data_IF_219932241222
#
_entry.id   IF_219932241222
#
_cell.length_a   1.000
_cell.length_b   1.000
_cell.length_c   1.000
_cell.angle_alpha   90.00
_cell.angle_beta   90.00
_cell.angle_gamma   90.00
#
_symmetry.space_group_name_H-M   'P 1'
#
loop_
_entity.id
_entity.type
_entity.pdbx_description
1 polymer ?
#
# COMPACT_ATOMS: atom_id res chain seq x y z
N UNK A 1 15.55 -36.16 -6.45
CA UNK A 1 15.57 -34.94 -7.00
C UNK A 1 14.03 -34.67 -7.95
N UNK A 2 13.60 -33.20 -7.92
CA UNK A 2 12.53 -32.96 -8.26
C UNK A 2 12.52 -32.50 -9.62
N UNK A 3 11.06 -32.42 -10.34
CA UNK A 3 10.55 -32.23 -11.89
C UNK A 3 11.50 -31.22 -12.08
N UNK A 4 11.98 -30.94 -13.45
CA UNK A 4 12.55 -29.99 -14.12
C UNK A 4 11.57 -29.05 -14.45
N UNK A 5 12.15 -27.49 -14.46
CA UNK A 5 11.53 -26.42 -15.31
C UNK A 5 11.71 -26.05 -16.38
N UNK A 6 10.76 -25.89 -17.22
CA UNK A 6 11.45 -24.99 -19.06
C UNK A 6 10.78 -23.76 -18.83
N UNK A 7 11.56 -22.70 -19.23
CA UNK A 7 11.17 -21.77 -19.51
C UNK A 7 11.82 -21.31 -20.91
N UNK A 8 11.13 -20.77 -22.06
CA UNK A 8 11.60 -21.04 -23.33
C UNK A 8 12.12 -19.48 -23.57
N UNK A 9 12.58 -19.79 -24.65
CA UNK A 9 13.71 -18.22 -24.93
C UNK A 9 14.58 -17.30 -23.93
N UNK A 10 14.80 -17.89 -23.34
CA UNK A 10 15.41 -17.22 -21.76
C UNK A 10 16.85 -17.46 -21.96
N UNK A 11 17.88 -16.61 -21.93
CA UNK A 11 19.76 -16.42 -21.76
C UNK A 11 20.17 -15.66 -20.66
N UNK A 12 21.39 -16.31 -20.49
CA UNK A 12 22.19 -15.79 -19.50
C UNK A 12 21.45 -15.92 -17.86
N UNK A 13 21.22 -16.92 -17.16
CA UNK A 13 20.53 -17.45 -16.07
C UNK A 13 21.84 -16.47 -15.03
N UNK A 14 21.08 -16.21 -13.84
CA UNK A 14 21.60 -16.00 -12.65
C UNK A 14 20.31 -16.11 -11.43
N UNK A 15 20.96 -16.65 -10.44
CA UNK A 15 20.67 -17.29 -9.52
C UNK A 15 21.29 -16.96 -7.91
N UNK A 16 19.97 -16.32 -7.12
CA UNK A 16 20.90 -16.22 -5.65
C UNK A 16 19.43 -16.37 -4.73
N UNK A 17 19.52 -17.07 -3.74
CA UNK A 17 18.77 -17.15 -2.39
C UNK A 17 18.85 -16.15 -1.16
N UNK A 18 17.61 -15.53 -0.50
CA UNK A 18 17.39 -15.56 0.20
C UNK A 18 17.46 -16.00 1.82
N UNK A 19 17.37 -14.74 3.14
CA UNK A 19 17.40 -15.62 4.46
C UNK A 19 16.63 -16.61 4.64
N UNK A 20 15.22 -16.61 3.79
CA UNK A 20 14.28 -17.22 3.92
C UNK A 20 13.67 -18.45 2.58
N UNK A 21 14.81 -18.69 2.29
CA UNK A 21 15.26 -19.62 0.87
C UNK A 21 14.38 -19.16 0.17
N UNK A 22 13.76 -18.48 -0.41
CA UNK A 22 13.59 -18.08 -1.37
C UNK A 22 14.69 -17.34 -2.71
N UNK A 23 14.35 -17.82 -4.10
CA UNK A 23 14.99 -17.50 -4.99
C UNK A 23 14.70 -16.16 -5.78
N UNK A 24 16.13 -15.88 -6.32
CA UNK A 24 16.17 -14.33 -7.36
C UNK A 24 16.26 -15.23 -8.18
N UNK A 25 15.99 -14.91 -9.26
CA UNK A 25 16.38 -15.72 -10.85
C UNK A 25 17.22 -14.20 -11.54
N UNK A 26 17.50 -14.21 -12.40
CA UNK A 26 18.08 -13.06 -13.26
C UNK A 26 17.73 -13.85 -14.92
N UNK A 27 17.72 -13.37 -15.99
CA UNK A 27 17.26 -13.22 -17.15
C UNK A 27 17.44 -13.04 -18.14
N UNK A 28 17.64 -12.98 -19.35
CA UNK A 28 17.39 -12.40 -20.58
C UNK A 28 16.54 -12.42 -21.26
N UNK A 29 15.72 -11.80 -21.65
CA UNK A 29 14.62 -12.24 -22.87
C UNK A 29 14.85 -10.90 -23.24
N UNK A 30 14.35 -10.66 -25.21
CA UNK A 30 14.43 -9.58 -25.91
C UNK A 30 15.52 -8.74 -25.79
N UNK A 31 16.49 -8.89 -25.08
CA UNK A 31 17.55 -7.86 -24.79
C UNK A 31 17.28 -6.97 -23.43
N UNK A 32 16.47 -7.69 -22.95
CA UNK A 32 16.06 -6.70 -21.75
C UNK A 32 16.61 -7.42 -20.16
N UNK A 33 16.64 -7.00 -19.38
CA UNK A 33 16.67 -7.61 -17.85
C UNK A 33 15.09 -7.94 -17.05
N UNK A 34 15.32 -9.21 -16.85
CA UNK A 34 14.31 -9.63 -16.10
C UNK A 34 14.54 -10.59 -14.76
N UNK A 35 13.73 -10.35 -13.85
CA UNK A 35 14.06 -11.16 -12.68
C UNK A 35 12.69 -12.00 -12.62
N UNK A 36 12.87 -12.92 -11.43
CA UNK A 36 11.70 -13.84 -11.27
C UNK A 36 11.97 -13.89 -9.56
N UNK A 37 11.22 -14.04 -8.74
CA UNK A 37 11.08 -14.47 -7.70
C UNK A 37 10.27 -15.31 -7.19
N UNK A 38 11.06 -16.97 -6.36
CA UNK A 38 9.96 -17.92 -6.43
C UNK A 38 10.37 -18.22 -4.98
N UNK A 39 8.87 -18.34 -4.09
CA UNK A 39 9.22 -18.83 -2.71
C UNK A 39 9.87 -19.90 -2.61
N UNK A 40 10.10 -20.33 -1.23
CA UNK A 40 10.67 -21.56 -0.72
C UNK A 40 9.71 -22.49 -1.17
N UNK A 41 8.04 -21.92 -0.72
CA UNK A 41 7.09 -23.57 -0.53
C UNK A 41 6.26 -23.26 -1.44
N UNK A 42 6.72 -22.57 -2.75
CA UNK A 42 6.08 -22.23 -4.21
C UNK A 42 6.90 -23.15 -5.38
N UNK A 43 7.79 -24.19 -4.99
CA UNK A 43 8.64 -24.40 -6.41
C UNK A 43 8.36 -25.14 -7.63
N UNK A 44 6.52 -24.80 -7.18
CA UNK A 44 5.75 -25.38 -8.26
C UNK A 44 5.06 -24.75 -9.22
N UNK A 45 5.25 -23.22 -8.74
CA UNK A 45 4.74 -22.04 -9.49
C UNK A 45 5.68 -22.22 -11.02
N UNK A 46 4.48 -22.84 -12.22
CA UNK A 46 5.10 -23.01 -13.16
C UNK A 46 5.01 -21.96 -14.32
N UNK A 47 3.92 -21.08 -13.45
CA UNK A 47 4.14 -19.72 -14.29
C UNK A 47 5.20 -19.09 -14.77
N UNK A 48 5.26 -18.86 -16.21
CA UNK A 48 6.35 -18.03 -16.93
C UNK A 48 6.02 -16.82 -16.82
N UNK A 49 6.92 -15.81 -15.81
CA UNK A 49 6.41 -14.19 -15.36
C UNK A 49 7.67 -13.96 -14.68
N UNK A 50 8.13 -12.84 -15.20
CA UNK A 50 9.24 -12.17 -13.97
C UNK A 50 9.06 -10.60 -14.37
N UNK A 51 9.64 -10.01 -13.67
CA UNK A 51 9.34 -8.39 -13.51
C UNK A 51 10.65 -7.96 -14.54
N UNK A 52 9.99 -7.48 -15.43
CA UNK A 52 11.39 -6.50 -15.95
C UNK A 52 12.20 -5.54 -14.78
N UNK A 53 13.65 -5.68 -15.05
CA UNK A 53 14.46 -4.55 -14.14
C UNK A 53 14.32 -3.73 -14.67
N UNK A 54 14.59 -3.75 -16.61
CA UNK A 54 14.79 -2.73 -17.63
C UNK A 54 13.92 -2.72 -18.55
N UNK A 55 13.37 -1.89 -18.99
CA UNK A 55 12.42 -1.79 -20.18
C UNK A 55 12.94 -1.46 -21.35
N UNK A 56 14.35 -1.30 -21.46
CA UNK A 56 14.93 -0.93 -22.81
C UNK A 56 15.70 -1.96 -22.97
N UNK A 57 15.47 -2.03 -24.82
CA UNK A 57 16.58 -3.26 -24.72
C UNK A 57 18.24 -2.72 -24.88
N UNK A 58 19.28 -3.76 -24.76
CA UNK A 58 20.49 -3.21 -25.22
C UNK A 58 20.86 -4.09 -23.91
N UNK A 59 20.29 -4.37 -23.23
CA UNK A 59 20.70 -4.92 -21.81
C UNK A 59 20.95 -6.53 -21.76
N UNK A 60 21.35 -7.07 -20.97
CA UNK A 60 22.11 -8.61 -21.32
C UNK A 60 22.83 -9.24 -19.50
N UNK A 61 22.80 -10.13 -20.28
CA UNK A 61 23.43 -10.80 -18.81
C UNK A 61 23.60 -10.55 -17.91
N UNK A 62 22.41 -10.57 -16.99
CA UNK A 62 22.41 -10.10 -15.69
C UNK A 62 23.14 -11.11 -14.32
N UNK A 63 23.78 -10.66 -13.57
CA UNK A 63 23.92 -11.45 -12.36
C UNK A 63 23.31 -11.00 -11.08
N UNK A 64 22.97 -11.81 -10.35
CA UNK A 64 22.48 -11.26 -8.92
C UNK A 64 23.14 -12.06 -7.51
N UNK A 65 23.15 -11.51 -6.54
CA UNK A 65 23.43 -11.15 -5.52
C UNK A 65 22.73 -11.12 -4.26
N UNK A 66 22.46 -11.81 -3.19
CA UNK A 66 22.15 -11.50 -1.91
C UNK A 66 22.36 -11.02 -0.83
N UNK A 67 22.34 -9.97 -0.29
CA UNK A 67 23.45 -9.63 1.32
C UNK A 67 22.90 -10.28 2.02
N UNK A 68 23.39 -10.04 3.18
CA UNK A 68 22.60 -10.84 5.03
C UNK A 68 21.67 -10.28 5.40
N UNK A 69 21.38 -9.09 4.77
CA UNK A 69 19.98 -8.39 4.82
C UNK A 69 18.70 -8.61 4.13
N UNK A 70 18.86 -9.65 2.95
CA UNK A 70 17.67 -9.72 1.96
C UNK A 70 17.95 -8.94 0.97
N UNK A 71 18.93 -7.85 1.07
CA UNK A 71 18.86 -6.68 -0.08
C UNK A 71 19.58 -7.73 -1.29
N UNK A 72 18.65 -7.09 -2.64
CA UNK A 72 19.33 -7.77 -4.02
C UNK A 72 20.16 -6.57 -4.74
N UNK A 73 21.12 -7.25 -4.93
CA UNK A 73 22.43 -6.90 -5.83
C UNK A 73 22.45 -7.63 -7.30
N UNK A 74 21.86 -6.34 -8.35
CA UNK A 74 21.70 -6.73 -10.07
C UNK A 74 22.90 -6.38 -10.56
N UNK A 75 23.56 -6.97 -11.27
CA UNK A 75 25.04 -6.15 -12.01
C UNK A 75 24.43 -6.53 -14.01
N UNK A 76 24.51 -6.19 -14.73
CA UNK A 76 24.06 -6.42 -16.36
C UNK A 76 24.93 -5.72 -17.26
N UNK A 77 25.32 -6.57 -18.20
CA UNK A 77 25.93 -5.67 -19.49
C UNK A 77 25.03 -4.70 -19.97
N UNK A 78 25.52 -3.57 -20.43
CA UNK A 78 24.45 -2.58 -21.13
C UNK A 78 24.65 -1.93 -22.14
N UNK A 79 24.52 -1.60 -23.49
CA UNK A 79 25.07 -1.69 -24.64
C UNK A 79 24.56 -0.21 -25.53
N UNK A 80 23.52 0.58 -24.50
CA UNK A 80 22.41 1.57 -24.81
C UNK A 80 23.52 2.92 -25.74
N UNK A 81 24.36 3.16 -24.95
CA UNK A 81 25.60 4.16 -25.14
C UNK A 81 26.70 3.90 -26.18
N UNK A 82 26.14 2.85 -26.56
CA UNK A 82 27.12 2.65 -27.72
C UNK A 82 28.38 1.53 -27.42
N UNK A 83 29.09 2.02 -26.09
CA UNK A 83 29.95 0.68 -25.79
C UNK A 83 28.81 0.09 -24.50
N UNK A 84 29.81 -1.60 -24.34
CA UNK A 84 29.35 -2.03 -23.30
C UNK A 84 29.99 -1.98 -22.17
N UNK A 85 28.88 -1.60 -21.04
CA UNK A 85 29.14 -1.15 -20.09
C UNK A 85 28.08 -1.92 -18.85
N UNK A 86 29.30 -1.99 -18.01
CA UNK A 86 28.42 -2.81 -16.20
C UNK A 86 27.82 -1.77 -15.72
N UNK A 87 26.95 -2.09 -15.62
CA UNK A 87 25.69 -1.33 -14.67
C UNK A 87 25.21 -2.14 -13.71
N UNK A 88 24.38 -1.63 -12.25
CA UNK A 88 24.32 -1.77 -10.86
C UNK A 88 23.45 -1.46 -10.61
N UNK A 89 22.20 -1.85 -9.97
CA UNK A 89 21.03 -1.89 -9.28
C UNK A 89 21.14 -2.43 -8.16
N UNK A 90 21.20 -2.03 -7.09
CA UNK A 90 20.64 -2.17 -5.62
C UNK A 90 19.28 -1.75 -4.99
N UNK A 91 18.92 -2.67 -4.47
CA UNK A 91 17.37 -2.99 -3.96
C UNK A 91 17.20 -3.18 -2.92
N UNK A 92 16.45 -2.74 -1.46
CA UNK A 92 15.89 -2.92 -0.82
C UNK A 92 14.93 -3.82 -1.00
N UNK A 93 14.89 -5.37 -0.94
CA UNK A 93 14.07 -6.29 -0.34
C UNK A 93 12.87 -6.43 0.63
N UNK A 94 11.30 -6.33 0.31
CA UNK A 94 9.93 -6.39 0.57
C UNK A 94 10.00 -5.00 1.89
N UNK A 95 10.32 -3.74 0.92
CA UNK A 95 9.68 -3.05 2.15
C UNK A 95 8.59 -2.28 1.51
N UNK A 96 7.73 -1.89 2.27
CA UNK A 96 6.51 -1.17 1.65
C UNK A 96 6.39 0.20 3.13
N UNK A 97 5.46 0.74 2.50
CA UNK A 97 4.32 1.82 3.26
C UNK A 97 3.49 2.02 3.45
N UNK A 98 2.43 2.22 3.61
CA UNK A 98 1.24 3.03 4.20
C UNK A 98 1.10 4.20 4.75
N UNK A 99 0.99 5.31 3.06
CA UNK A 99 0.82 6.66 3.64
C UNK A 99 -0.80 7.13 3.55
N UNK A 100 -1.02 7.83 4.39
CA UNK A 100 -2.62 8.85 4.13
C UNK A 100 -1.96 10.36 3.97
N UNK A 101 -2.98 11.37 3.65
CA UNK A 101 -2.76 12.59 3.73
C UNK A 101 -3.12 12.95 5.58
N UNK A 102 -2.21 13.52 6.17
CA UNK A 102 -2.53 14.21 7.53
C UNK A 102 -3.75 14.89 7.72
N UNK A 103 -4.37 15.45 6.63
CA UNK A 103 -5.62 16.51 7.00
C UNK A 103 -6.85 15.14 6.36
N UNK A 104 -6.30 14.36 5.05
CA UNK A 104 -7.76 13.40 5.35
C UNK A 104 -7.79 12.28 6.34
N UNK A 105 -6.65 12.17 7.48
CA UNK A 105 -6.50 11.66 8.54
C UNK A 105 -6.98 11.77 9.94
N UNK A 106 -6.84 13.00 9.62
CA UNK A 106 -7.57 13.97 10.77
C UNK A 106 -8.96 14.16 10.50
N UNK A 107 -9.51 14.26 9.37
CA UNK A 107 -11.01 14.26 9.09
C UNK A 107 -12.05 12.66 9.90
N UNK A 108 -10.88 11.81 10.22
CA UNK A 108 -11.57 11.06 10.10
C UNK A 108 -11.96 10.58 11.79
N UNK A 109 -11.18 11.32 12.65
CA UNK A 109 -10.95 11.62 14.10
C UNK A 109 -12.42 12.02 14.78
N UNK A 110 -13.12 12.22 14.30
CA UNK A 110 -14.72 12.54 14.57
C UNK A 110 -16.04 12.49 13.56
N UNK A 111 -17.12 12.04 14.19
CA UNK A 111 -18.13 11.86 13.45
C UNK A 111 -19.42 12.09 13.76
N UNK A 112 -20.35 12.49 13.34
CA UNK A 112 -21.43 12.47 13.70
C UNK A 112 -22.52 10.99 13.96
N UNK A 113 -23.24 11.19 13.84
CA UNK A 113 -24.76 9.72 14.24
C UNK A 113 -25.10 9.68 12.66
N UNK A 114 -24.76 8.55 12.50
CA UNK A 114 -25.04 8.09 10.96
C UNK A 114 -24.29 8.57 10.05
N UNK A 115 -23.38 8.62 10.29
CA UNK A 115 -22.09 9.80 9.39
C UNK A 115 -21.21 9.07 8.51
N UNK A 116 -21.01 8.79 7.46
CA UNK A 116 -20.40 8.29 6.24
C UNK A 116 -18.93 9.35 5.61
N UNK A 117 -17.60 8.49 5.92
CA UNK A 117 -16.22 9.09 5.51
C UNK A 117 -15.14 7.95 4.83
N UNK A 118 -14.69 8.66 3.85
CA UNK A 118 -13.63 7.84 2.97
C UNK A 118 -12.56 8.82 3.38
N UNK A 119 -11.41 7.93 4.11
CA UNK A 119 -10.12 7.95 3.90
C UNK A 119 -9.16 7.60 2.72
N UNK A 120 -8.77 8.62 1.51
CA UNK A 120 -7.81 8.08 0.30
C UNK A 120 -6.84 7.83 1.25
N UNK A 121 -5.88 6.35 0.69
CA UNK A 121 -4.64 6.29 1.44
C UNK A 121 -3.30 5.11 0.26
N UNK A 122 -2.51 5.72 -0.12
CA UNK A 122 -1.45 5.03 -0.93
C UNK A 122 -0.66 3.81 -0.06
N UNK A 123 -0.70 2.41 -0.84
CA UNK A 123 0.00 1.72 -0.16
C UNK A 123 1.31 1.73 -1.53
N UNK A 124 2.32 1.47 -0.57
CA UNK A 124 3.76 2.28 -1.97
C UNK A 124 4.68 0.98 -0.96
N UNK A 125 5.23 0.75 -2.31
CA UNK A 125 6.54 -1.04 -2.30
C UNK A 125 7.89 0.23 -2.38
N UNK A 126 8.38 0.72 -1.97
CA UNK A 126 9.93 1.27 -1.27
C UNK A 126 10.69 0.41 -1.61
N UNK A 127 10.90 -0.92 -1.58
CA UNK A 127 11.41 -1.71 -1.85
C UNK A 127 11.77 -1.38 -3.72
N UNK A 128 12.95 -1.82 -4.39
CA UNK A 128 13.76 -1.82 -6.17
C UNK A 128 13.35 -3.23 -6.39
N UNK A 129 12.25 -3.93 -5.99
CA UNK A 129 11.75 -5.50 -6.65
C UNK A 129 10.22 -5.41 -5.92
N UNK A 130 9.32 -6.08 -7.00
CA UNK A 130 8.37 -6.56 -7.35
C UNK A 130 7.60 -7.15 -6.41
N UNK A 131 6.78 -6.91 -5.71
CA UNK A 131 5.89 -7.80 -4.48
C UNK A 131 4.55 -7.76 -4.65
N UNK A 132 4.05 -8.52 -3.81
CA UNK A 132 2.86 -8.43 -3.26
C UNK A 132 2.34 -8.17 -2.30
N UNK A 133 1.00 -7.75 -1.97
CA UNK A 133 0.28 -7.42 -0.42
C UNK A 133 -0.69 -7.82 -0.48
N UNK A 134 -1.69 -7.83 0.77
CA UNK A 134 -2.44 -8.15 1.87
C UNK A 134 -2.49 -7.02 2.32
N UNK A 135 -3.99 -6.41 1.52
CA UNK A 135 -4.51 -4.97 3.21
C UNK A 135 -5.84 -5.49 3.72
N UNK A 136 -5.64 -5.48 5.38
CA UNK A 136 -6.55 -6.06 6.07
C UNK A 136 -7.27 -5.08 7.04
N UNK A 137 -7.84 -5.18 7.40
CA UNK A 137 -8.23 -4.60 9.01
C UNK A 137 -8.94 -5.59 10.16
N UNK A 138 -8.64 -5.07 11.07
CA UNK A 138 -8.43 -5.69 11.78
C UNK A 138 -9.83 -5.82 12.53
N UNK A 139 -11.24 -6.54 12.05
CA UNK A 139 -12.60 -6.09 12.54
C UNK A 139 -12.62 -6.64 14.55
N UNK A 140 -11.34 -7.19 15.05
CA UNK A 140 -11.77 -7.14 16.49
C UNK A 140 -11.71 -5.97 17.55
N UNK A 141 -11.30 -4.87 16.66
CA UNK A 141 -10.90 -3.70 17.46
C UNK A 141 -12.31 -2.70 17.44
N UNK A 142 -13.01 -3.20 16.25
CA UNK A 142 -14.33 -2.29 15.92
C UNK A 142 -15.34 -2.15 16.58
N UNK A 143 -16.06 -1.26 17.43
CA UNK A 143 -16.79 -1.10 18.03
C UNK A 143 -18.17 -1.28 17.51
N UNK A 144 -18.78 -2.00 17.92
CA UNK A 144 -20.64 -2.29 17.75
C UNK A 144 -21.06 -1.36 16.94
N UNK A 145 -21.86 -1.60 15.74
CA UNK A 145 -22.44 -0.73 15.04
C UNK A 145 -21.58 0.08 14.11
N UNK A 146 -20.41 -0.21 14.19
CA UNK A 146 -19.43 0.67 13.27
C UNK A 146 -18.83 0.06 11.99
N UNK A 147 -19.39 0.57 10.64
CA UNK A 147 -18.79 -0.30 9.55
C UNK A 147 -17.30 0.23 9.34
N UNK A 148 -16.69 -0.88 8.56
CA UNK A 148 -15.63 -0.11 7.88
C UNK A 148 -15.14 -0.64 6.85
N UNK A 149 -14.66 -0.48 5.78
CA UNK A 149 -14.65 -1.11 4.30
C UNK A 149 -13.61 -0.74 3.48
N UNK A 150 -12.80 -2.15 2.96
CA UNK A 150 -11.71 -1.28 1.92
C UNK A 150 -11.89 -1.70 0.69
N UNK A 151 -12.02 -0.74 -0.06
CA UNK A 151 -12.74 -1.09 -1.76
C UNK A 151 -11.76 -2.21 -2.46
N UNK A 152 -10.32 -3.03 -1.86
CA UNK A 152 -9.72 -3.60 -2.26
C UNK A 152 -8.80 -4.19 -1.08
N UNK A 153 -8.54 -5.64 -1.18
CA UNK A 153 -7.70 -5.87 -0.16
C UNK A 153 -6.34 -6.44 -0.65
N UNK A 154 -5.79 -6.48 -1.40
CA UNK A 154 -5.06 -6.89 -2.49
C UNK A 154 -4.07 -5.96 -3.73
N UNK A 155 -2.97 -5.74 -3.73
CA UNK A 155 -2.27 -5.51 -5.14
C UNK A 155 -1.11 -5.95 -5.09
N UNK A 156 -0.69 -5.82 -6.53
CA UNK A 156 0.87 -6.12 -6.95
C UNK A 156 1.27 -5.26 -7.29
N UNK A 157 2.55 -4.95 -6.82
CA UNK A 157 3.48 -3.70 -6.86
C UNK A 157 4.88 -3.88 -7.44
N UNK A 158 5.23 -3.40 -8.94
CA UNK A 158 6.55 -3.01 -9.11
C UNK A 158 7.26 -2.51 -8.29
N UNK A 159 8.75 -2.87 -8.22
CA UNK A 159 9.55 -1.89 -7.13
C UNK A 159 9.39 -0.12 -7.27
N UNK A 160 9.69 0.23 -5.97
CA UNK A 160 9.55 1.99 -6.36
C UNK A 160 8.16 2.35 -6.37
N UNK A 161 7.01 1.49 -7.16
CA UNK A 161 5.35 1.89 -7.46
C UNK A 161 4.99 2.02 -6.28
N UNK A 162 3.60 2.69 -6.33
CA UNK A 162 2.10 2.76 -5.80
C UNK A 162 1.05 2.57 -6.09
N UNK A 163 0.16 2.11 -5.13
CA UNK A 163 -1.14 1.80 -5.74
C UNK A 163 -2.01 2.76 -4.69
N UNK A 164 -3.30 2.92 -5.21
CA UNK A 164 -3.98 3.76 -3.90
C UNK A 164 -5.64 3.26 -3.01
N UNK A 165 -6.05 3.44 -2.22
CA UNK A 165 -6.60 2.63 -1.70
C UNK A 165 -7.62 3.20 -0.99
N UNK A 166 -8.80 3.01 -1.02
CA UNK A 166 -9.44 3.70 0.09
C UNK A 166 -10.18 2.98 1.13
N UNK A 167 -11.27 3.57 1.99
CA UNK A 167 -11.70 3.23 3.36
C UNK A 167 -12.97 3.81 3.48
N UNK A 168 -13.87 2.97 3.45
CA UNK A 168 -14.90 3.66 3.93
C UNK A 168 -15.16 2.98 5.51
N UNK A 169 -15.59 4.39 6.26
CA UNK A 169 -15.91 4.56 7.37
C UNK A 169 -17.77 5.02 7.51
N UNK A 170 -18.15 4.34 8.56
CA UNK A 170 -19.90 4.68 9.15
C UNK A 170 -19.59 4.46 10.18
N UNK A 171 -20.18 5.37 11.05
CA UNK A 171 -20.70 5.44 12.09
C UNK A 171 -22.06 5.00 12.53
N UNK A 172 -22.64 4.25 13.85
CA UNK A 172 -23.64 4.06 13.69
C UNK A 172 -24.88 5.34 14.02
N UNK A 173 -25.71 4.51 13.35
CA UNK A 173 -27.38 5.58 14.00
C UNK A 173 -27.49 5.96 15.02
N UNK A 174 -27.61 5.08 15.98
CA UNK A 174 -28.01 5.26 17.57
C UNK A 174 -26.94 5.78 18.64
N UNK A 175 -25.83 6.44 18.14
CA UNK A 175 -24.39 6.57 19.14
C UNK A 175 -25.11 7.70 19.77
N UNK A 176 -24.16 7.61 20.86
CA UNK A 176 -23.92 8.74 22.35
C UNK A 176 -22.42 9.67 21.98
N UNK A 177 -22.38 10.81 22.41
CA UNK A 177 -21.30 11.99 22.18
C UNK A 177 -20.39 10.90 22.99
N UNK A 178 -19.01 10.93 22.21
CA UNK A 178 -17.94 9.94 23.23
C UNK A 178 -17.39 8.82 22.86
N UNK A 179 -18.52 8.44 22.28
CA UNK A 179 -18.99 6.53 21.52
C UNK A 179 -17.47 6.74 20.72
N UNK A 180 -16.66 5.19 20.65
CA UNK A 180 -15.67 5.34 19.88
C UNK A 180 -15.02 3.94 19.23
N UNK A 181 -14.26 3.92 18.32
CA UNK A 181 -14.10 2.58 17.43
C UNK A 181 -12.49 2.83 17.14
N UNK A 182 -12.03 1.90 17.24
CA UNK A 182 -10.07 1.62 16.96
C UNK A 182 -10.33 0.88 15.58
N UNK A 183 -9.15 1.84 15.15
CA UNK A 183 -9.02 1.42 13.51
C UNK A 183 -7.65 0.93 13.05
N UNK A 184 -7.42 -0.10 12.96
CA UNK A 184 -6.00 -0.35 12.83
C UNK A 184 -6.33 -1.06 11.48
N UNK A 185 -5.65 -0.50 10.08
CA UNK A 185 -5.18 -1.22 8.72
C UNK A 185 -3.37 -1.45 8.24
N UNK A 186 -3.49 -2.88 8.53
CA UNK A 186 -2.51 -3.24 8.04
C UNK A 186 -1.92 -3.92 6.79
N UNK A 187 -0.88 -3.29 5.86
CA UNK A 187 -0.75 -3.93 4.87
C UNK A 187 0.34 -4.74 4.72
N UNK A 188 0.77 -5.76 4.49
CA UNK A 188 1.62 -6.93 4.72
C UNK A 188 1.95 -7.34 3.19
N UNK A 189 3.70 -7.80 3.29
CA UNK A 189 4.38 -8.15 2.05
C UNK A 189 3.62 -9.81 2.31
N UNK A 190 3.61 -10.30 0.88
CA UNK A 190 3.68 -11.95 0.82
C UNK A 190 4.75 -12.53 0.44
N UNK A 191 5.51 -10.89 0.07
CA UNK A 191 7.13 -11.71 -0.48
C UNK A 191 8.15 -12.20 0.86
N UNK A 192 7.92 -11.33 2.03
CA UNK A 192 8.10 -11.53 3.51
C UNK A 192 7.29 -11.15 4.26
N UNK A 193 6.72 -12.34 4.92
CA UNK A 193 5.35 -11.89 5.85
C UNK A 193 5.73 -10.88 7.07
N UNK A 194 6.92 -10.93 7.76
CA UNK A 194 7.76 -10.22 8.29
C UNK A 194 7.72 -8.65 8.00
N UNK A 195 7.34 -8.55 6.88
CA UNK A 195 7.41 -7.26 6.43
C UNK A 195 6.09 -6.90 6.31
N UNK A 196 5.84 -5.46 7.47
CA UNK A 196 4.05 -4.90 7.16
C UNK A 196 4.68 -3.17 7.96
N UNK A 197 3.42 -2.66 7.71
CA UNK A 197 3.13 -1.22 7.89
C UNK A 197 1.67 -1.16 8.62
N UNK A 198 1.54 0.14 9.17
CA UNK A 198 0.36 0.12 9.76
C UNK A 198 -0.27 1.72 9.94
N UNK A 199 -1.73 1.77 9.36
CA UNK A 199 -1.89 2.99 10.15
C UNK A 199 -3.22 2.47 10.95
N UNK A 200 -2.92 3.62 12.55
CA UNK A 200 -3.94 3.00 13.14
C UNK A 200 -4.28 4.40 13.97
N UNK A 201 -5.67 4.51 13.90
CA UNK A 201 -5.88 5.77 14.88
C UNK A 201 -7.68 5.33 15.65
N UNK A 202 -8.16 6.14 16.43
CA UNK A 202 -9.24 6.41 16.93
C UNK A 202 -10.52 7.45 16.57
N UNK A 203 -11.64 6.78 16.05
CA UNK A 203 -12.40 7.48 15.90
C UNK A 203 -13.76 7.97 17.29
N UNK A 204 -13.86 8.88 17.09
CA UNK A 204 -14.98 9.60 18.34
C UNK A 204 -16.49 10.02 17.59
N UNK A 205 -17.49 9.81 18.75
CA UNK A 205 -18.60 10.21 17.92
C UNK A 205 -18.44 11.74 18.78
N UNK A 206 -19.10 12.78 17.88
CA UNK A 206 -19.71 13.95 18.38
C UNK A 206 -21.35 14.40 17.65
N UNK A 207 -21.70 15.24 19.09
CA UNK A 207 -23.25 15.57 18.95
C UNK A 207 -23.10 17.36 18.90
N UNK A 208 -23.40 17.90 17.69
CA UNK A 208 -23.32 18.93 17.58
C UNK A 208 -24.61 19.21 17.95
N UNK A 209 -25.29 19.86 19.09
CA UNK A 209 -26.32 20.26 19.22
C UNK A 209 -26.34 21.96 18.39
N UNK A 210 -27.23 21.50 17.28
CA UNK A 210 -27.30 22.91 16.82
C UNK A 210 -28.23 24.08 17.30
N UNK A 211 -27.78 25.12 17.79
CA UNK A 211 -28.32 26.26 18.34
C UNK A 211 -28.88 27.29 17.50
N UNK A 212 -29.89 26.83 17.04
CA UNK A 212 -31.20 27.42 16.16
C UNK A 212 -31.07 28.71 16.62
N UNK A 213 -30.30 29.69 17.18
CA UNK A 213 -30.92 30.96 17.46
C UNK A 213 -32.13 31.38 16.39
N UNK A 214 -33.56 31.11 16.48
CA UNK A 214 -34.33 31.69 15.97
C UNK A 214 -35.03 33.33 16.51
N UNK A 215 -34.48 34.48 16.24
CA UNK A 215 -35.28 35.94 16.73
C UNK A 215 -36.46 35.56 16.25
N UNK A 216 -37.19 35.42 17.26
CA UNK A 216 -38.95 35.51 16.45
C UNK A 216 -39.14 36.67 16.94
N UNK A 217 -39.02 37.47 15.67
CA UNK A 217 -39.25 38.86 15.18
C UNK A 217 -38.44 39.88 16.04
N UNK A 218 -37.18 40.35 15.60
CA UNK A 218 -36.42 41.50 15.67
C UNK A 218 -36.98 42.38 14.82
N UNK A 219 -38.16 43.72 14.96
CA UNK A 219 -38.29 44.61 14.71
C UNK A 219 -40.25 45.16 15.24
N UNK A 220 -39.95 46.08 16.17
CA UNK A 220 -41.26 47.12 16.71
C UNK A 220 -40.97 48.22 16.34
N UNK A 221 -42.07 48.61 15.20
CA UNK A 221 -41.87 50.34 14.79
C UNK A 221 -42.13 51.04 16.03
N UNK A 222 -41.46 52.05 16.02
CA UNK A 222 -41.97 53.69 17.08
C UNK A 222 -41.50 54.68 16.26
N UNK A 223 -42.61 55.20 16.98
CA UNK A 223 -42.50 56.87 16.16
C UNK A 223 -41.52 57.94 16.95
N UNK A 224 -41.19 58.96 16.53
CA UNK A 224 -40.77 59.88 17.75
C UNK A 224 -40.50 60.59 18.71
N UNK A 225 -40.26 60.01 19.37
CA UNK A 225 -40.28 60.47 20.72
C UNK A 225 -40.62 59.67 21.72
N UNK A 226 -40.57 58.41 21.55
CA UNK A 226 -40.65 56.89 22.62
C UNK A 226 -39.68 56.41 22.33
N UNK A 227 -39.15 55.84 23.66
CA UNK A 227 -38.97 54.62 24.24
C UNK A 227 -39.06 53.45 24.52
N UNK A 228 -39.05 52.01 24.40
CA UNK A 228 -39.31 51.02 24.81
C UNK A 228 -38.37 50.36 25.70
N UNK A 229 -38.97 49.94 27.28
CA UNK A 229 -38.69 49.31 28.05
C UNK A 229 -38.08 47.58 27.89
#
# INVERSE_FOLDING_TARGET
LGNHQVWSDLRNPGIATDSANNIVITYTKDDMVYYKYIKHRTWNDTQPGGYKLVDKTGCRRPRVAIDPDDNVHIVWEDTRTGNTEVYYKFAYNFQLKLYADPVALQAMFYFHPNETKVLPFELQNTGGIADKYDVNINSDDISEGWTVELNNTYCELQGESSEPFKMTVSSPVFASEGDNTYINITAKSRGNPEKQDIISFISFIIVTHDVSLTCRNPVSTVYPGKSVS
#
